data_IF_561929301100
#
_entry.id   IF_561929301100
#
_cell.length_a   1.000
_cell.length_b   1.000
_cell.length_c   1.000
_cell.angle_alpha   90.00
_cell.angle_beta   90.00
_cell.angle_gamma   90.00
#
_symmetry.space_group_name_H-M   'P 1'
#
loop_
_entity.id
_entity.type
_entity.pdbx_description
1 polymer ?
#
# COMPACT_ATOMS: atom_id res chain seq x y z
N UNK A 1 8.51 17.40 22.24
CA UNK A 1 8.46 18.20 20.84
C UNK A 1 9.02 17.00 19.85
N UNK A 2 8.41 16.89 18.58
CA UNK A 2 8.44 16.26 17.99
C UNK A 2 9.71 15.96 17.17
N UNK A 3 10.62 17.32 16.89
CA UNK A 3 12.00 17.03 16.29
C UNK A 3 12.73 16.73 16.95
N UNK A 4 12.66 16.24 18.41
CA UNK A 4 13.48 15.24 19.35
C UNK A 4 13.97 13.86 18.29
N UNK A 5 12.79 13.40 17.96
CA UNK A 5 12.62 12.13 17.67
C UNK A 5 13.59 11.45 15.92
N UNK A 6 14.06 12.10 15.41
CA UNK A 6 14.63 12.50 14.33
C UNK A 6 16.01 13.91 13.66
N UNK A 7 15.94 14.72 14.88
CA UNK A 7 16.93 15.81 14.37
C UNK A 7 18.58 14.81 15.34
N UNK A 8 18.38 14.60 16.15
CA UNK A 8 19.62 13.67 16.87
C UNK A 8 20.27 15.07 18.23
N UNK A 9 19.24 15.71 18.34
CA UNK A 9 19.63 16.87 18.99
C UNK A 9 19.04 17.12 20.67
N UNK A 10 19.91 17.46 21.77
CA UNK A 10 19.53 16.95 23.12
C UNK A 10 18.75 18.13 23.39
N UNK A 11 18.40 18.96 22.84
CA UNK A 11 16.96 20.07 22.80
C UNK A 11 16.03 20.24 21.54
N UNK A 12 15.12 20.19 21.81
CA UNK A 12 13.93 21.05 20.03
C UNK A 12 14.36 21.86 19.07
N UNK A 13 14.50 21.81 18.11
CA UNK A 13 15.06 22.48 16.88
C UNK A 13 13.90 23.34 16.38
N UNK A 14 13.79 24.41 15.56
CA UNK A 14 12.87 25.52 15.06
C UNK A 14 12.87 24.68 13.93
N UNK A 15 11.73 24.30 13.37
CA UNK A 15 11.58 23.81 11.84
C UNK A 15 10.99 24.84 10.83
N UNK A 16 12.04 26.01 10.35
CA UNK A 16 10.80 26.90 9.85
C UNK A 16 11.11 26.50 8.47
N UNK A 17 11.65 25.75 7.88
CA UNK A 17 11.35 25.67 6.24
C UNK A 17 10.39 24.62 6.03
N UNK A 18 10.01 23.54 6.94
CA UNK A 18 8.87 22.77 6.93
C UNK A 18 7.60 23.67 7.44
N UNK A 19 7.45 24.51 8.10
CA UNK A 19 6.43 25.55 8.90
C UNK A 19 6.04 26.63 7.00
N UNK A 20 7.31 26.66 6.67
CA UNK A 20 6.88 27.75 5.57
C UNK A 20 6.22 26.51 4.34
N UNK A 21 6.67 25.38 4.12
CA UNK A 21 6.16 24.68 3.21
C UNK A 21 4.50 24.18 3.74
N UNK A 22 4.56 23.88 4.88
CA UNK A 22 3.08 23.75 4.71
C UNK A 22 2.25 24.82 4.95
N UNK A 23 2.75 25.85 5.17
CA UNK A 23 2.10 27.69 5.26
C UNK A 23 1.64 27.69 3.81
N UNK A 24 2.92 27.51 2.87
CA UNK A 24 2.52 27.61 0.96
C UNK A 24 1.60 26.48 0.35
N UNK A 25 1.80 25.27 1.16
CA UNK A 25 0.83 23.98 0.38
C UNK A 25 -0.71 24.28 0.68
N UNK A 26 -1.16 24.79 2.12
CA UNK A 26 -2.48 25.49 3.01
C UNK A 26 -3.07 26.60 2.09
N UNK A 27 -2.15 27.36 2.07
CA UNK A 27 -2.13 29.01 1.45
C UNK A 27 -2.55 28.80 -0.21
N UNK A 28 -2.12 27.64 -0.80
CA UNK A 28 -2.52 27.92 -1.81
C UNK A 28 -4.06 26.99 -2.55
N UNK A 29 -4.22 25.88 -1.66
CA UNK A 29 -5.37 24.98 -1.82
C UNK A 29 -6.52 26.37 -1.27
N UNK A 30 -7.50 25.83 -2.49
CA UNK A 30 -8.66 26.61 -2.88
C UNK A 30 -10.05 25.96 -1.65
N UNK A 31 -9.48 24.98 -1.10
CA UNK A 31 -10.36 23.44 -0.41
C UNK A 31 -9.81 23.45 0.93
N UNK A 32 -9.12 24.04 1.62
CA UNK A 32 -8.71 24.96 2.89
C UNK A 32 -9.47 26.18 3.42
N UNK A 33 -9.78 25.59 4.47
CA UNK A 33 -10.62 27.33 5.03
C UNK A 33 -9.39 27.25 6.39
N UNK A 34 -9.19 28.85 6.25
CA UNK A 34 -7.88 29.06 7.25
C UNK A 34 -8.76 30.21 8.12
N UNK A 35 -8.61 29.65 9.92
CA UNK A 35 -9.13 30.41 10.78
C UNK A 35 -7.80 30.85 11.82
N UNK A 36 -7.91 32.49 11.61
CA UNK A 36 -6.63 32.72 12.37
C UNK A 36 -7.53 33.34 13.80
N UNK A 37 -6.70 33.45 15.01
CA UNK A 37 -7.44 33.88 16.25
C UNK A 37 -7.19 35.60 15.88
N UNK A 38 -8.51 35.94 16.41
CA UNK A 38 -8.84 37.10 16.30
C UNK A 38 -8.98 37.83 14.60
N UNK A 39 -8.92 37.19 13.67
CA UNK A 39 -9.58 37.11 12.20
C UNK A 39 -11.00 36.74 12.04
N UNK A 40 -11.64 37.24 11.26
CA UNK A 40 -13.01 37.25 10.95
C UNK A 40 -12.86 35.96 9.93
N UNK A 41 -13.86 34.63 10.06
CA UNK A 41 -13.99 33.52 9.22
C UNK A 41 -14.36 33.95 7.94
N UNK A 42 -13.87 33.60 6.72
CA UNK A 42 -14.17 33.56 5.46
C UNK A 42 -14.57 32.38 4.93
N UNK A 43 -15.65 31.96 5.12
CA UNK A 43 -16.14 30.50 4.58
C UNK A 43 -15.84 30.29 3.15
N UNK A 44 -14.99 30.29 2.20
CA UNK A 44 -15.23 30.13 0.83
C UNK A 44 -16.00 29.04 0.20
N UNK A 45 -17.02 29.45 -0.73
CA UNK A 45 -17.69 28.42 -1.51
C UNK A 45 -17.03 27.32 -1.64
N UNK A 46 -16.99 26.13 -1.44
CA UNK A 46 -16.78 25.07 -1.80
C UNK A 46 -17.79 24.10 -2.95
N UNK A 47 -17.36 23.65 -4.37
CA UNK A 47 -18.23 23.15 -5.02
C UNK A 47 -18.66 21.60 -4.91
N UNK A 48 -20.25 21.70 -4.88
CA UNK A 48 -21.09 20.25 -4.85
C UNK A 48 -20.12 19.22 -5.31
N UNK A 49 -19.94 18.01 -4.78
CA UNK A 49 -19.62 16.66 -5.68
C UNK A 49 -20.40 15.86 -4.85
N UNK A 50 -20.45 15.02 -6.11
CA UNK A 50 -21.19 13.64 -6.03
C UNK A 50 -21.06 12.90 -4.66
N UNK A 51 -22.44 12.48 -4.11
CA UNK A 51 -22.74 11.23 -3.16
C UNK A 51 -21.99 10.63 -2.97
N UNK A 52 -20.63 10.36 -1.79
CA UNK A 52 -20.13 9.27 -1.70
C UNK A 52 -20.39 8.34 -0.73
N UNK A 53 -20.33 6.74 -1.16
CA UNK A 53 -21.38 5.76 -0.49
C UNK A 53 -19.89 4.84 0.08
N UNK A 54 -20.25 4.68 1.35
CA UNK A 54 -19.30 3.73 2.39
C UNK A 54 -19.25 2.30 1.72
N UNK A 55 -18.10 1.62 1.82
CA UNK A 55 -17.82 0.41 1.00
C UNK A 55 -19.03 -0.53 2.40
N UNK A 56 -19.37 -1.51 1.58
CA UNK A 56 -20.50 -2.17 1.95
C UNK A 56 -20.04 -3.31 2.76
N UNK A 57 -18.73 -3.47 2.67
CA UNK A 57 -18.18 -5.15 2.88
C UNK A 57 -17.79 -5.70 1.71
N UNK A 58 -18.69 -5.42 0.83
CA UNK A 58 -18.61 -6.56 -0.55
C UNK A 58 -16.82 -5.84 -1.30
N UNK A 59 -16.41 -6.14 -2.05
CA UNK A 59 -15.44 -6.29 -2.89
C UNK A 59 -15.79 -4.82 -4.30
N UNK A 60 -15.04 -3.68 -3.82
CA UNK A 60 -15.37 -2.46 -4.99
C UNK A 60 -14.86 -3.03 -6.58
N UNK A 61 -15.31 -2.54 -7.34
CA UNK A 61 -15.26 -2.80 -8.70
C UNK A 61 -13.97 -3.73 -9.11
N UNK A 62 -12.82 -2.18 -8.88
CA UNK A 62 -11.34 -2.67 -8.78
C UNK A 62 -11.03 -3.87 -8.01
N UNK A 63 -11.04 -4.12 -6.76
CA UNK A 63 -11.32 -5.44 -6.16
C UNK A 63 -11.76 -6.82 -6.81
N UNK A 64 -13.02 -6.80 -6.62
CA UNK A 64 -13.70 -7.68 -7.96
C UNK A 64 -13.13 -8.44 -9.11
N UNK A 65 -12.12 -7.37 -9.68
CA UNK A 65 -11.78 -8.07 -11.16
C UNK A 65 -10.50 -8.74 -10.94
N UNK A 66 -9.86 -7.73 -9.71
CA UNK A 66 -8.65 -9.11 -9.24
C UNK A 66 -9.22 -10.06 -8.41
N UNK A 67 -9.83 -9.78 -7.70
CA UNK A 67 -9.98 -11.36 -7.02
C UNK A 67 -10.80 -12.83 -8.42
N UNK A 68 -11.57 -11.50 -9.26
CA UNK A 68 -11.72 -13.12 -10.51
C UNK A 68 -10.30 -13.78 -10.59
N UNK A 69 -9.60 -12.90 -11.58
CA UNK A 69 -8.46 -13.27 -11.83
C UNK A 69 -7.61 -14.05 -10.48
N UNK A 70 -7.44 -13.59 -9.72
CA UNK A 70 -6.94 -14.47 -8.62
C UNK A 70 -7.51 -16.14 -8.24
N UNK A 71 -8.97 -16.28 -8.05
CA UNK A 71 -9.85 -17.15 -7.81
C UNK A 71 -9.13 -18.22 -9.18
N UNK A 72 -9.18 -17.62 -10.61
CA UNK A 72 -9.20 -18.79 -11.39
C UNK A 72 -7.55 -18.84 -11.70
N UNK A 73 -6.78 -17.86 -11.00
CA UNK A 73 -5.28 -18.87 -11.84
C UNK A 73 -4.43 -19.99 -11.66
N UNK A 74 -3.69 -20.08 -12.28
CA UNK A 74 -3.01 -21.40 -12.26
C UNK A 74 -1.64 -20.63 -10.89
N UNK A 75 -0.82 -21.63 -10.51
CA UNK A 75 0.30 -21.78 -10.00
C UNK A 75 0.75 -20.31 -10.68
N UNK A 76 1.41 -19.40 -9.58
CA UNK A 76 2.52 -18.07 -10.00
C UNK A 76 2.31 -16.96 -8.62
N UNK A 77 3.01 -15.77 -8.78
CA UNK A 77 3.30 -14.78 -8.33
C UNK A 77 2.05 -13.96 -8.72
N UNK A 78 1.29 -13.07 -8.19
CA UNK A 78 0.47 -12.02 -8.21
C UNK A 78 0.78 -10.57 -7.07
N UNK A 79 1.41 -9.41 -7.15
CA UNK A 79 1.77 -8.69 -6.70
C UNK A 79 0.17 -7.35 -6.95
N UNK A 80 0.18 -6.83 -5.78
CA UNK A 80 -1.21 -6.12 -5.75
C UNK A 80 -0.33 -4.56 -5.28
N UNK A 81 -0.09 -3.70 -5.85
CA UNK A 81 0.16 -2.49 -5.16
C UNK A 81 -1.26 -1.38 -5.38
N UNK A 82 -0.59 -0.32 -4.34
CA UNK A 82 -1.69 1.02 -3.78
C UNK A 82 -0.80 1.70 -2.68
N UNK A 83 -1.62 2.92 -2.85
CA UNK A 83 -1.15 4.02 -1.46
C UNK A 83 -2.20 3.58 -0.12
N UNK A 84 -2.12 3.96 0.45
CA UNK A 84 -2.85 3.49 2.13
C UNK A 84 -4.34 3.86 1.48
N UNK A 85 -5.39 2.76 2.47
CA UNK A 85 -6.73 2.91 2.32
C UNK A 85 -7.18 2.61 1.32
N UNK A 86 -6.86 2.09 -0.26
CA UNK A 86 -6.86 1.42 -1.23
C UNK A 86 -8.10 0.20 -1.35
N UNK A 87 -7.62 -0.20 0.00
CA UNK A 87 -8.46 -2.01 0.16
C UNK A 87 -7.48 -3.28 0.16
N UNK A 88 -5.78 -3.06 0.15
CA UNK A 88 -5.20 -4.00 -0.38
C UNK A 88 -5.39 -5.60 0.38
N UNK A 89 -5.79 -4.71 1.97
CA UNK A 89 -5.71 -5.85 3.22
C UNK A 89 -7.04 -6.99 3.19
N UNK A 90 -7.83 -5.80 2.36
CA UNK A 90 -9.01 -6.28 2.57
C UNK A 90 -9.27 -7.28 1.22
N UNK A 91 -8.73 -6.81 0.00
CA UNK A 91 -8.72 -7.35 -1.34
C UNK A 91 -8.19 -9.03 -0.69
N UNK A 92 -7.22 -8.85 0.33
CA UNK A 92 -6.37 -10.69 0.72
C UNK A 92 -7.21 -11.11 1.49
N UNK A 93 -7.55 -11.16 2.40
CA UNK A 93 -8.87 -11.16 3.58
C UNK A 93 -10.17 -11.82 2.40
N UNK A 94 -10.86 -10.85 1.09
CA UNK A 94 -11.73 -11.46 0.59
C UNK A 94 -11.26 -12.72 -0.45
N UNK A 95 -10.33 -12.74 -0.36
CA UNK A 95 -9.51 -14.13 -1.04
C UNK A 95 -9.71 -15.25 -0.41
N UNK A 96 -9.46 -15.14 0.52
CA UNK A 96 -8.56 -16.59 1.14
C UNK A 96 -10.36 -16.75 2.16
N UNK A 97 -11.38 -15.76 2.17
CA UNK A 97 -12.94 -16.01 2.28
C UNK A 97 -12.81 -16.80 1.21
N UNK A 98 -12.68 -16.72 -0.22
CA UNK A 98 -13.33 -16.97 -1.13
C UNK A 98 -12.66 -18.35 -1.72
N UNK A 99 -11.61 -18.96 -1.34
CA UNK A 99 -10.30 -19.74 -2.26
C UNK A 99 -10.96 -21.45 -1.78
N UNK A 100 -11.02 -21.97 -2.52
CA UNK A 100 -11.48 -23.37 -2.13
C UNK A 100 -9.94 -24.19 -2.05
N UNK A 101 -9.45 -24.06 -0.76
CA UNK A 101 -7.98 -24.75 -0.45
C UNK A 101 -8.20 -24.04 0.87
N UNK A 102 -6.49 -23.81 1.52
CA UNK A 102 -5.86 -23.11 2.40
C UNK A 102 -5.07 -22.37 2.17
N UNK A 103 -4.64 -21.12 3.15
CA UNK A 103 -4.06 -20.27 2.43
C UNK A 103 -2.99 -19.89 4.03
N UNK A 104 -1.75 -19.11 4.17
CA UNK A 104 -1.59 -18.79 5.17
C UNK A 104 -0.82 -17.46 4.88
N UNK A 105 -1.13 -16.56 6.01
CA UNK A 105 -0.91 -14.98 6.08
C UNK A 105 0.37 -14.79 6.82
N UNK A 106 0.98 -14.32 6.19
CA UNK A 106 2.55 -13.57 6.67
C UNK A 106 2.86 -12.18 6.38
N UNK A 107 3.21 -11.54 7.30
CA UNK A 107 3.79 -9.63 7.41
C UNK A 107 4.55 -9.60 8.29
N UNK A 108 5.36 -8.02 8.22
CA UNK A 108 5.83 -7.58 9.06
C UNK A 108 5.56 -7.87 10.53
N UNK A 109 4.54 -7.45 10.75
CA UNK A 109 3.65 -7.55 12.30
C UNK A 109 2.36 -7.74 12.03
N UNK A 110 1.97 -8.87 13.30
CA UNK A 110 1.09 -9.54 12.84
C UNK A 110 -0.23 -8.45 13.18
N UNK A 111 -0.14 -7.07 13.95
CA UNK A 111 -1.01 -6.05 14.28
C UNK A 111 -1.07 -5.27 12.95
N UNK A 112 -0.13 -5.58 11.72
CA UNK A 112 -0.53 -4.75 9.97
C UNK A 112 -1.37 -5.51 9.61
N UNK A 113 -2.22 -6.92 10.51
CA UNK A 113 -2.82 -7.51 9.42
C UNK A 113 -4.67 -7.72 10.24
N UNK A 114 -4.62 -7.30 10.81
CA UNK A 114 -6.37 -6.91 11.65
C UNK A 114 -7.06 -6.77 10.53
N UNK A 115 -7.32 -5.46 9.52
CA UNK A 115 -8.08 -5.46 8.78
C UNK A 115 -7.96 -6.88 7.74
N UNK A 116 -6.96 -7.83 7.39
CA UNK A 116 -6.80 -8.79 6.37
C UNK A 116 -7.47 -10.33 7.36
N UNK A 117 -7.52 -9.98 8.79
CA UNK A 117 -8.13 -11.50 9.46
C UNK A 117 -9.65 -11.04 9.26
N UNK A 118 -9.87 -9.76 9.67
CA UNK A 118 -11.31 -9.38 9.90
C UNK A 118 -12.50 -10.50 8.64
N UNK A 119 -11.38 -9.78 7.70
CA UNK A 119 -12.26 -10.04 6.17
C UNK A 119 -12.08 -11.85 5.95
N UNK A 120 -10.80 -12.34 6.13
CA UNK A 120 -10.63 -13.61 6.02
C UNK A 120 -11.45 -14.64 7.13
N UNK A 121 -11.92 -14.24 8.45
CA UNK A 121 -12.49 -14.57 9.24
C UNK A 121 -11.84 -15.90 9.66
N UNK A 122 -12.79 -16.99 10.01
CA UNK A 122 -12.26 -18.47 10.50
C UNK A 122 -11.34 -18.64 9.79
N UNK A 123 -11.26 -18.34 8.49
CA UNK A 123 -9.89 -18.85 7.57
C UNK A 123 -8.83 -18.50 7.45
N UNK A 124 -8.45 -16.93 8.69
CA UNK A 124 -7.43 -16.37 8.93
C UNK A 124 -6.53 -17.35 9.60
N UNK A 125 -5.02 -17.60 8.95
CA UNK A 125 -3.75 -18.38 9.68
C UNK A 125 -2.69 -17.62 9.38
N UNK A 126 -2.00 -17.15 10.87
CA UNK A 126 -0.76 -16.16 10.36
C UNK A 126 0.20 -17.07 10.69
N UNK A 127 1.35 -16.47 9.98
CA UNK A 127 2.58 -17.15 10.94
C UNK A 127 3.67 -16.06 10.29
N UNK A 128 4.55 -15.47 11.11
CA UNK A 128 5.54 -14.80 10.88
C UNK A 128 6.70 -14.91 9.92
N UNK A 129 7.21 -14.44 9.38
CA UNK A 129 8.13 -14.50 7.67
C UNK A 129 9.24 -15.71 8.16
N UNK A 130 10.16 -15.35 9.32
CA UNK A 130 10.95 -16.01 9.77
C UNK A 130 10.57 -17.44 10.32
N UNK A 131 9.56 -17.70 11.37
CA UNK A 131 9.12 -18.85 11.35
C UNK A 131 8.37 -19.68 10.44
N UNK A 132 7.70 -19.03 9.47
CA UNK A 132 6.92 -20.16 8.31
C UNK A 132 8.16 -20.28 7.79
N UNK A 133 9.44 -19.66 6.93
CA UNK A 133 10.36 -20.02 6.83
C UNK A 133 10.99 -21.58 7.29
N UNK A 134 11.07 -21.56 8.45
CA UNK A 134 11.46 -22.66 9.68
C UNK A 134 10.65 -23.77 9.61
N UNK A 135 9.45 -23.45 8.98
CA UNK A 135 8.31 -24.46 9.98
C UNK A 135 8.16 -25.54 8.30
N UNK A 136 7.65 -27.05 8.31
CA UNK A 136 6.84 -27.55 7.40
C UNK A 136 5.64 -27.03 6.94
N UNK A 137 5.19 -26.25 7.13
CA UNK A 137 3.58 -25.71 6.76
C UNK A 137 3.27 -25.45 5.27
N UNK A 138 2.12 -26.41 5.11
CA UNK A 138 2.05 -26.17 3.66
C UNK A 138 0.60 -25.38 3.37
N UNK A 139 0.35 -24.85 2.58
CA UNK A 139 -1.12 -24.04 1.75
C UNK A 139 -0.62 -23.96 0.44
N UNK A 140 -2.46 -23.61 0.04
CA UNK A 140 -2.67 -24.21 -1.21
C UNK A 140 -1.93 -22.68 -2.24
N UNK A 141 -2.06 -21.18 -1.17
CA UNK A 141 -1.98 -20.01 -1.12
C UNK A 141 -0.68 -19.11 -0.08
N UNK A 142 0.33 -18.36 -0.28
CA UNK A 142 0.56 -17.61 0.44
C UNK A 142 0.51 -16.25 0.31
N UNK A 143 -0.12 -15.86 1.38
CA UNK A 143 -0.67 -13.89 1.35
C UNK A 143 0.55 -13.15 2.34
N UNK A 144 1.47 -12.36 1.65
CA UNK A 144 2.17 -11.33 1.99
C UNK A 144 1.92 -10.29 2.30
N UNK A 145 1.18 -9.50 3.39
CA UNK A 145 0.96 -8.57 3.69
C UNK A 145 2.03 -7.27 3.98
N UNK A 146 2.29 -6.15 3.52
CA UNK A 146 3.53 -5.21 2.83
C UNK A 146 4.71 -6.16 3.05
N UNK A 147 4.83 -6.71 1.58
CA UNK A 147 5.51 -7.61 1.13
C UNK A 147 6.87 -6.83 1.02
N UNK A 148 6.86 -5.23 0.73
CA UNK A 148 7.95 -4.32 0.53
C UNK A 148 9.11 -4.32 2.09
N UNK A 149 8.74 -4.37 2.99
CA UNK A 149 8.65 -4.48 4.18
C UNK A 149 9.98 -5.98 5.17
N UNK A 150 9.81 -6.79 3.98
CA UNK A 150 10.18 -8.18 4.29
C UNK A 150 11.27 -8.39 3.22
N UNK A 151 12.76 -8.82 4.09
CA UNK A 151 14.11 -8.83 3.74
C UNK A 151 13.83 -9.99 1.98
N UNK A 152 14.00 -9.14 0.99
CA UNK A 152 13.97 -9.88 -0.58
C UNK A 152 14.42 -11.51 -0.61
N UNK A 153 15.74 -11.79 0.23
CA UNK A 153 16.10 -13.01 0.21
C UNK A 153 15.12 -13.62 1.25
N UNK A 154 14.76 -13.63 1.84
CA UNK A 154 13.51 -14.50 2.90
C UNK A 154 12.09 -14.22 2.22
N UNK A 155 11.56 -13.00 1.04
CA UNK A 155 10.58 -13.44 0.68
C UNK A 155 10.84 -14.40 -0.59
N UNK A 156 11.96 -14.31 -1.15
CA UNK A 156 11.65 -15.08 -2.23
C UNK A 156 11.71 -16.73 -1.89
N UNK A 157 12.77 -17.11 -0.49
CA UNK A 157 12.17 -18.66 -0.49
C UNK A 157 11.31 -18.69 0.34
N UNK A 158 10.09 -17.88 0.86
CA UNK A 158 8.87 -18.14 0.72
C UNK A 158 7.96 -18.65 -0.40
N UNK A 159 8.21 -17.47 -1.27
CA UNK A 159 7.38 -17.40 -2.33
C UNK A 159 7.72 -18.27 -3.43
N UNK A 160 9.17 -19.02 -3.51
CA UNK A 160 9.18 -20.46 -3.96
C UNK A 160 8.97 -21.83 -3.78
N UNK A 161 8.20 -22.05 -1.97
CA UNK A 161 8.15 -22.96 -1.58
C UNK A 161 6.15 -23.33 -1.74
N UNK A 162 5.72 -21.85 -2.48
CA UNK A 162 3.85 -22.05 -2.09
C UNK A 162 3.65 -21.84 -4.05
N UNK A 163 2.79 -22.80 -4.01
CA UNK A 163 2.17 -22.81 -5.62
C UNK A 163 1.58 -21.61 -6.19
N UNK A 164 0.68 -20.71 -5.03
CA UNK A 164 0.20 -19.49 -5.70
C UNK A 164 0.45 -18.28 -4.40
N UNK A 165 1.13 -17.39 -4.89
CA UNK A 165 1.63 -16.21 -3.97
C UNK A 165 0.61 -14.94 -4.57
N UNK A 166 0.30 -14.47 -3.12
CA UNK A 166 -0.43 -12.90 -3.55
C UNK A 166 0.73 -12.12 -2.47
N UNK A 167 1.05 -10.71 -3.36
CA UNK A 167 1.97 -9.75 -2.33
C UNK A 167 1.44 -8.86 -2.33
N UNK A 168 0.89 -8.27 -1.50
CA UNK A 168 0.38 -6.63 -0.91
C UNK A 168 1.53 -5.90 -0.92
N UNK A 169 1.34 -4.35 -1.46
CA UNK A 169 2.41 -3.73 -1.21
C UNK A 169 1.97 -1.81 -1.07
N UNK A 170 2.44 -1.66 -0.13
CA UNK A 170 2.31 0.52 -0.12
C UNK A 170 2.93 0.69 -0.55
N UNK A 171 2.74 1.76 -1.99
CA UNK A 171 3.86 2.03 -2.72
C UNK A 171 3.88 3.98 -2.74
N UNK A 172 2.77 4.33 -2.36
CA UNK A 172 2.40 5.67 -2.04
C UNK A 172 2.40 5.84 -0.67
N UNK A 173 2.79 7.12 0.16
CA UNK A 173 2.95 7.10 1.61
C UNK A 173 4.80 6.97 2.31
N UNK A 174 4.65 7.65 3.45
CA UNK A 174 5.80 7.86 4.48
C UNK A 174 6.94 6.83 4.37
N UNK A 175 6.50 5.94 4.07
CA UNK A 175 7.60 4.53 4.30
C UNK A 175 8.12 4.02 3.43
N UNK A 176 7.55 4.53 1.82
CA UNK A 176 8.30 4.42 0.54
C UNK A 176 8.83 3.54 -0.14
N UNK A 177 8.85 2.12 0.93
CA UNK A 177 9.76 0.75 0.63
C UNK A 177 8.92 0.00 -0.53
N UNK A 178 7.79 0.27 -1.22
CA UNK A 178 7.28 -0.55 -2.34
C UNK A 178 7.56 -0.20 -3.48
N UNK A 179 8.58 1.02 -3.89
CA UNK A 179 8.81 1.48 -5.11
C UNK A 179 9.71 0.46 -5.49
N UNK A 180 11.12 0.23 -4.60
CA UNK A 180 12.25 -0.04 -4.55
C UNK A 180 11.57 -1.71 -4.80
N UNK A 181 10.94 -2.35 -3.92
CA UNK A 181 10.66 -3.35 -3.83
C UNK A 181 9.98 -4.01 -5.47
N UNK A 182 8.96 -3.13 -6.35
CA UNK A 182 8.51 -3.46 -7.55
C UNK A 182 9.47 -3.44 -8.68
N UNK A 183 10.83 -2.51 -8.44
CA UNK A 183 11.46 -2.34 -9.21
C UNK A 183 12.80 -3.83 -9.56
N UNK A 184 13.28 -3.87 -8.26
CA UNK A 184 14.36 -4.85 -8.08
C UNK A 184 13.67 -6.32 -7.64
N UNK A 185 12.87 -6.47 -7.17
CA UNK A 185 11.84 -7.94 -6.62
C UNK A 185 11.42 -8.54 -7.64
N UNK A 186 10.45 -7.26 -7.57
CA UNK A 186 9.36 -7.91 -9.15
C UNK A 186 9.58 -8.44 -10.37
N UNK A 187 11.30 -7.83 -10.84
CA UNK A 187 12.03 -8.48 -11.82
C UNK A 187 12.22 -9.40 -12.49
N UNK A 188 12.53 -10.21 -10.46
CA UNK A 188 13.56 -11.56 -10.23
C UNK A 188 12.15 -12.81 -10.94
N UNK A 189 10.83 -12.23 -11.23
CA UNK A 189 9.65 -12.95 -11.09
C UNK A 189 9.31 -13.03 -13.61
N UNK A 190 9.55 -13.59 -13.58
CA UNK A 190 9.15 -13.08 -15.25
C UNK A 190 7.85 -13.41 -15.81
N UNK A 191 7.19 -14.27 -14.79
CA UNK A 191 5.92 -14.31 -14.68
C UNK A 191 5.07 -13.72 -13.73
N UNK A 192 5.43 -12.77 -13.01
CA UNK A 192 4.51 -12.09 -12.31
C UNK A 192 3.64 -11.31 -12.84
N UNK A 193 2.19 -11.40 -12.15
CA UNK A 193 1.57 -10.85 -12.66
C UNK A 193 1.09 -9.28 -11.47
N UNK A 194 1.28 -7.97 -11.86
CA UNK A 194 1.11 -6.87 -11.44
C UNK A 194 -0.09 -6.54 -11.62
N UNK A 195 -0.96 -6.20 -10.43
CA UNK A 195 -2.61 -4.78 -10.36
C UNK A 195 -1.99 -3.93 -9.73
N UNK A 196 -3.34 -2.92 -9.70
CA UNK A 196 -3.01 -1.93 -8.99
C UNK A 196 -4.05 -1.51 -8.60
N UNK A 197 -3.89 -0.82 -7.37
CA UNK A 197 -5.70 -0.25 -6.45
C UNK A 197 -5.66 1.61 -6.40
N UNK A 198 -6.45 2.12 -7.18
CA UNK A 198 -6.00 3.32 -7.34
C UNK A 198 -7.31 3.41 -6.45
N UNK A 199 -8.63 3.45 -6.32
CA UNK A 199 -9.81 3.87 -6.23
C UNK A 199 -9.83 3.92 -4.43
N UNK A 200 -9.78 5.00 -3.66
CA UNK A 200 -9.53 5.10 -1.88
C UNK A 200 -11.00 4.03 -2.03
N UNK A 201 -11.50 3.07 -0.91
CA UNK A 201 -12.17 3.00 0.00
C UNK A 201 -13.19 3.68 1.30
N UNK A 202 -12.30 4.12 1.86
CA UNK A 202 -12.84 5.27 3.21
C UNK A 202 -13.45 6.32 3.27
N UNK A 203 -13.19 7.22 1.73
CA UNK A 203 -13.06 8.63 1.12
C UNK A 203 -13.34 8.85 -0.39
N UNK A 204 -13.92 9.58 -0.85
CA UNK A 204 -14.07 10.00 -2.16
C UNK A 204 -12.72 10.23 -2.88
N UNK A 205 -12.55 9.62 -3.93
CA UNK A 205 -11.62 10.25 -4.76
C UNK A 205 -11.51 11.55 -4.91
N UNK A 206 -10.75 12.58 -5.10
CA UNK A 206 -10.04 13.43 -4.81
C UNK A 206 -10.32 14.40 -3.55
N UNK A 207 -10.24 13.49 -2.57
CA UNK A 207 -10.23 14.20 -1.02
C UNK A 207 -9.14 15.40 -1.01
N UNK A 208 -9.74 16.73 -0.86
CA UNK A 208 -9.11 17.48 -0.71
C UNK A 208 -7.97 17.60 0.42
N UNK A 209 -8.20 16.60 1.66
CA UNK A 209 -7.53 16.51 2.65
C UNK A 209 -6.43 15.27 2.22
N UNK A 210 -6.56 14.33 1.53
CA UNK A 210 -5.82 13.82 1.26
C UNK A 210 -4.61 14.41 0.50
N UNK A 211 -4.99 15.00 -0.93
CA UNK A 211 -4.30 16.18 -1.47
C UNK A 211 -3.14 16.57 -0.66
N UNK A 212 -3.86 17.67 0.26
CA UNK A 212 -3.20 18.53 1.19
C UNK A 212 -1.43 17.57 1.81
N UNK A 213 -1.83 16.61 2.24
CA UNK A 213 -1.23 15.76 2.95
C UNK A 213 -0.41 15.03 1.87
N UNK A 214 -0.72 14.90 0.79
CA UNK A 214 0.32 14.34 -0.23
C UNK A 214 1.13 15.30 -0.59
N UNK A 215 0.82 17.05 -0.84
CA UNK A 215 1.52 17.85 -1.80
C UNK A 215 2.77 18.13 -0.19
N UNK A 216 1.91 18.62 1.00
CA UNK A 216 2.61 18.78 2.32
C UNK A 216 3.73 17.68 2.72
N UNK A 217 3.47 16.42 2.64
CA UNK A 217 4.66 15.19 2.70
C UNK A 217 5.34 14.83 1.64
N UNK A 218 5.24 15.27 0.37
CA UNK A 218 5.85 15.25 -0.89
C UNK A 218 5.76 13.20 -1.06
N UNK A 219 4.70 13.14 -1.48
CA UNK A 219 4.25 11.79 -1.76
C UNK A 219 4.26 11.15 -3.14
N UNK A 220 3.73 11.96 -4.09
CA UNK A 220 3.85 12.07 -5.11
C UNK A 220 5.17 12.32 -5.99
N UNK A 221 5.53 11.56 -7.10
CA UNK A 221 6.69 11.35 -7.59
C UNK A 221 5.91 11.22 -9.06
N UNK A 222 6.16 12.00 -9.39
CA UNK A 222 5.83 11.94 -11.32
C UNK A 222 6.83 11.29 -12.02
N UNK A 223 8.10 11.04 -11.84
CA UNK A 223 9.08 11.15 -12.47
C UNK A 223 9.42 9.46 -12.84
N UNK A 224 8.68 8.71 -11.99
CA UNK A 224 9.28 7.26 -12.33
C UNK A 224 8.18 5.99 -13.33
N UNK A 225 7.24 6.50 -13.94
CA UNK A 225 6.26 5.86 -14.71
C UNK A 225 7.33 5.45 -15.82
N UNK A 226 8.46 6.10 -15.93
CA UNK A 226 9.45 5.40 -17.17
C UNK A 226 9.97 4.12 -16.61
N UNK A 227 9.24 2.82 -16.87
CA UNK A 227 10.58 1.57 -16.72
C UNK A 227 11.54 1.80 -17.33
N UNK A 228 12.92 1.63 -16.67
CA UNK A 228 13.86 1.26 -17.63
C UNK A 228 13.58 0.41 -18.47
N UNK A 229 13.50 0.47 -19.87
CA UNK A 229 13.67 -0.55 -21.29
C UNK A 229 15.00 -0.90 -20.79
N UNK A 230 15.38 -1.49 -20.05
CA UNK A 230 16.60 -2.33 -20.08
C UNK A 230 16.72 -3.44 -20.28
N UNK A 231 16.73 -4.10 -21.84
CA UNK A 231 16.91 -5.23 -22.57
C UNK A 231 18.72 -5.80 -22.65
N UNK A 232 18.89 -6.14 -21.22
CA UNK A 232 20.42 -6.42 -21.52
C UNK A 232 21.22 -7.72 -21.94
N UNK A 233 21.25 -6.66 -23.27
CA UNK A 233 21.71 -7.86 -24.94
C UNK A 233 23.05 -7.58 -24.05
N UNK A 234 23.73 -8.20 -23.70
CA UNK A 234 25.25 -8.53 -24.03
C UNK A 234 25.73 -8.65 -25.20
N UNK A 235 26.22 -7.73 -25.86
CA UNK A 235 26.75 -8.19 -27.63
C UNK A 235 27.93 -7.34 -27.30
N UNK A 236 29.44 -7.99 -27.47
CA UNK A 236 30.35 -7.44 -27.28
C UNK A 236 31.04 -6.76 -28.74
N UNK A 237 31.27 -5.79 -29.34
CA UNK A 237 33.01 -6.16 -29.42
C UNK A 237 33.78 -5.94 -28.62
#
# INVERSE_FOLDING_TARGET
>A
MDSLRWSDCAEPIPTPHFVEHVKRVISLDRQALHWQQHQPVSCPHFPARAAWLAATGEPQPEQAMILNHLLAMPPGVVAVTAARGRGKSALAGQLIARINGTAIVTAPAKAATDVLAQFAAERYRFMAPDALLSSSETADWLIVDEAAAIPAPLLHQLVARFPRTLLTTTVQGYEGTGRGFLLKFCARFPNLRRYELQQPVRWAQGCPLEQIVSDALVFDDENVHACPIGGASLLGI
#
